data_IF_007218134493
#
_entry.id   IF_007218134493
#
_cell.length_a   1.000
_cell.length_b   1.000
_cell.length_c   1.000
_cell.angle_alpha   90.00
_cell.angle_beta   90.00
_cell.angle_gamma   90.00
#
_symmetry.space_group_name_H-M   'P 1'
#
loop_
_entity.id
_entity.type
_entity.pdbx_description
1 polymer ?
#
# COMPACT_ATOMS: atom_id res chain seq x y z
N UNK A 1 -4.73 -28.09 2.40
CA UNK A 1 -4.48 -27.09 1.93
C UNK A 1 -5.01 -27.06 0.52
N UNK A 2 -5.96 -26.48 0.16
CA UNK A 2 -6.44 -26.40 -1.82
C UNK A 2 -5.57 -25.28 -2.29
N UNK A 3 -5.13 -26.23 -4.16
CA UNK A 3 -4.59 -25.99 -4.39
C UNK A 3 -5.30 -24.85 -5.57
N UNK A 4 -4.74 -23.70 -5.78
CA UNK A 4 -5.51 -22.82 -6.75
C UNK A 4 -4.44 -22.88 -7.79
N UNK A 5 -5.03 -22.81 -8.77
CA UNK A 5 -4.67 -22.52 -10.35
C UNK A 5 -4.14 -21.84 -10.96
N UNK A 6 -3.17 -20.73 -11.07
CA UNK A 6 -3.40 -19.43 -11.36
C UNK A 6 -1.77 -19.01 -11.53
N UNK A 7 -1.60 -17.96 -11.86
CA UNK A 7 -0.17 -17.18 -11.99
C UNK A 7 -0.43 -15.84 -10.53
N UNK A 8 0.59 -15.36 -10.40
CA UNK A 8 0.97 -14.57 -9.58
C UNK A 8 0.82 -13.35 -10.50
N UNK A 9 1.07 -12.11 -9.48
CA UNK A 9 1.10 -11.13 -10.22
C UNK A 9 2.70 -10.26 -10.42
N UNK A 10 3.62 -10.63 -10.24
CA UNK A 10 4.72 -10.13 -10.25
C UNK A 10 4.98 -9.30 -11.51
N UNK A 11 4.91 -10.63 -13.01
CA UNK A 11 4.31 -10.00 -13.90
C UNK A 11 2.99 -9.21 -14.35
N UNK A 12 2.91 -8.11 -14.24
CA UNK A 12 1.22 -7.58 -14.29
C UNK A 12 1.03 -7.15 -15.71
N UNK A 13 -0.56 -7.36 -15.73
CA UNK A 13 -1.11 -7.10 -16.84
C UNK A 13 -2.48 -6.32 -16.57
N UNK A 14 -2.92 -5.27 -17.35
CA UNK A 14 -3.94 -5.14 -16.87
C UNK A 14 -5.13 -5.80 -17.08
N UNK A 15 -5.01 -7.07 -16.93
CA UNK A 15 -6.37 -7.91 -17.01
C UNK A 15 -6.20 -8.38 -15.62
N UNK A 16 -4.99 -8.69 -15.24
CA UNK A 16 -4.15 -9.17 -14.24
C UNK A 16 -4.86 -8.25 -13.06
N UNK A 17 -4.00 -7.19 -13.33
CA UNK A 17 -4.64 -5.79 -12.40
C UNK A 17 -6.20 -5.37 -12.12
N UNK A 18 -6.90 -5.94 -13.20
CA UNK A 18 -8.61 -5.64 -12.64
C UNK A 18 -8.84 -6.81 -12.08
N UNK A 19 -8.41 -7.89 -11.84
CA UNK A 19 -8.62 -8.80 -11.71
C UNK A 19 -8.38 -9.02 -9.71
N UNK A 20 -7.31 -8.71 -9.54
CA UNK A 20 -6.40 -8.47 -8.10
C UNK A 20 -7.56 -7.27 -7.43
N UNK A 21 -7.69 -5.90 -8.31
CA UNK A 21 -8.40 -5.08 -8.13
C UNK A 21 -9.68 -5.13 -7.16
N UNK A 22 -10.45 -6.03 -8.19
CA UNK A 22 -12.25 -6.55 -8.10
C UNK A 22 -12.01 -7.33 -6.59
N UNK A 23 -11.09 -8.25 -6.56
CA UNK A 23 -10.99 -8.98 -5.43
C UNK A 23 -11.02 -8.04 -3.90
N UNK A 24 -9.85 -6.82 -4.12
CA UNK A 24 -9.20 -6.39 -2.81
C UNK A 24 -10.96 -5.53 -2.30
N UNK A 25 -11.29 -4.72 -3.63
CA UNK A 25 -12.46 -3.90 -3.74
C UNK A 25 -13.81 -4.80 -3.23
N UNK A 26 -13.84 -5.76 -3.43
CA UNK A 26 -15.07 -6.71 -2.95
C UNK A 26 -15.06 -6.91 -1.32
N UNK A 27 -13.97 -7.19 -0.79
CA UNK A 27 -13.71 -7.52 0.27
C UNK A 27 -13.52 -6.04 1.19
N UNK A 28 -13.16 -5.30 0.91
CA UNK A 28 -13.46 -3.94 1.80
C UNK A 28 -14.28 -3.09 1.62
N UNK A 29 -15.47 -3.28 0.79
CA UNK A 29 -17.04 -3.14 0.53
C UNK A 29 -17.33 -3.56 1.49
N UNK A 30 -17.57 -5.17 1.90
CA UNK A 30 -18.31 -5.76 2.84
C UNK A 30 -18.22 -5.49 4.16
N UNK A 31 -16.39 -5.43 4.24
CA UNK A 31 -15.91 -5.12 5.89
C UNK A 31 -16.10 -3.05 5.93
N UNK A 32 -16.39 -2.50 5.22
CA UNK A 32 -15.95 -1.06 5.14
C UNK A 32 -16.43 -0.63 6.53
N UNK A 33 -15.76 -0.27 7.79
CA UNK A 33 -16.25 0.76 8.87
C UNK A 33 -17.33 -0.44 9.75
N UNK A 34 -17.70 -1.63 9.14
CA UNK A 34 -18.15 -2.59 9.92
C UNK A 34 -18.07 -2.89 11.18
N UNK A 35 -18.89 -2.65 12.08
CA UNK A 35 -18.75 -3.32 13.94
C UNK A 35 -18.57 -5.02 13.71
N UNK A 36 -18.90 -5.53 12.82
CA UNK A 36 -19.53 -6.72 12.74
C UNK A 36 -18.12 -7.87 12.39
N UNK A 37 -17.05 -6.93 11.95
CA UNK A 37 -15.17 -7.26 11.48
C UNK A 37 -14.81 -6.38 12.32
N UNK A 38 -14.95 -5.30 13.06
CA UNK A 38 -14.20 -4.64 14.05
C UNK A 38 -12.53 -5.16 14.62
N UNK A 39 -12.70 -6.70 15.07
CA UNK A 39 -11.82 -7.41 15.60
C UNK A 39 -11.17 -8.52 15.05
N UNK A 40 -11.51 -8.31 13.67
CA UNK A 40 -10.59 -9.22 12.44
C UNK A 40 -9.80 -8.89 12.38
N UNK A 41 -8.37 -10.25 12.65
CA UNK A 41 -7.24 -10.11 11.84
C UNK A 41 -6.49 -9.63 13.10
N UNK A 42 -5.16 -8.78 12.27
CA UNK A 42 -4.52 -8.19 13.07
C UNK A 42 -4.74 -6.74 13.85
N UNK A 43 -4.49 -6.13 15.17
CA UNK A 43 -4.87 -5.21 15.72
C UNK A 43 -4.50 -3.72 14.95
N UNK A 44 -5.24 -2.87 15.14
CA UNK A 44 -5.13 -1.47 14.41
C UNK A 44 -4.18 -1.15 15.40
N UNK A 45 -4.05 -1.29 16.84
CA UNK A 45 -3.29 -0.44 17.73
C UNK A 45 -1.61 -0.90 17.59
N UNK A 46 -1.79 -2.53 17.46
CA UNK A 46 -0.38 -3.28 16.76
C UNK A 46 0.11 -2.86 15.60
N UNK A 47 -0.70 -2.71 14.56
CA UNK A 47 -0.10 -1.97 13.21
C UNK A 47 0.00 -0.11 13.49
N UNK A 48 -0.65 0.27 14.09
CA UNK A 48 0.34 1.87 14.34
C UNK A 48 1.28 2.03 15.66
N UNK A 49 1.34 0.82 16.16
CA UNK A 49 2.32 1.16 17.00
C UNK A 49 3.80 0.99 16.79
N UNK A 50 3.52 -0.48 15.91
CA UNK A 50 4.06 -0.55 14.99
C UNK A 50 4.75 0.06 14.13
N UNK A 51 4.35 1.06 12.88
CA UNK A 51 4.05 2.50 12.00
C UNK A 51 5.00 3.53 13.19
N UNK A 52 4.57 3.64 14.26
CA UNK A 52 5.30 4.39 15.37
C UNK A 52 7.22 4.04 15.43
N UNK A 53 6.96 2.86 15.94
CA UNK A 53 8.11 2.59 16.09
C UNK A 53 9.23 2.50 14.69
N UNK A 54 8.55 2.61 13.46
CA UNK A 54 9.69 2.33 12.62
C UNK A 54 9.54 4.17 12.32
N UNK A 55 9.08 4.34 12.18
CA UNK A 55 9.47 6.41 12.17
C UNK A 55 10.44 7.01 12.39
N UNK A 56 10.96 5.81 14.25
CA UNK A 56 12.08 6.68 15.00
C UNK A 56 13.47 6.14 14.26
N UNK A 57 13.52 6.05 13.06
CA UNK A 57 14.60 5.09 12.60
C UNK A 57 14.94 5.92 10.90
N UNK A 58 14.00 7.02 10.84
CA UNK A 58 14.06 7.20 9.70
C UNK A 58 15.49 8.15 9.55
N UNK A 59 16.17 8.76 10.49
CA UNK A 59 17.38 9.26 10.71
C UNK A 59 17.53 10.67 9.71
N UNK A 60 16.25 11.10 9.24
CA UNK A 60 16.11 12.51 8.01
C UNK A 60 14.86 13.34 8.22
N UNK A 61 15.35 14.41 8.71
CA UNK A 61 14.04 15.42 9.13
C UNK A 61 13.00 15.57 8.06
N UNK A 62 13.44 15.78 6.80
CA UNK A 62 12.56 15.97 6.03
C UNK A 62 11.28 14.78 6.20
N UNK A 63 12.07 13.39 5.95
CA UNK A 63 11.44 12.38 5.54
C UNK A 63 10.52 12.45 7.33
N UNK A 64 11.00 12.66 8.41
CA UNK A 64 10.22 12.52 9.82
C UNK A 64 8.93 13.65 9.56
N UNK A 65 9.19 14.84 9.03
CA UNK A 65 8.18 15.54 8.97
C UNK A 65 6.88 14.77 8.34
N UNK A 66 7.29 14.74 7.20
CA UNK A 66 6.19 13.96 6.52
C UNK A 66 5.18 12.40 7.11
N UNK A 67 6.31 11.56 7.74
CA UNK A 67 5.98 10.52 8.44
C UNK A 67 5.09 10.87 9.95
N UNK A 68 5.38 12.01 10.04
CA UNK A 68 4.28 13.03 11.49
C UNK A 68 2.89 12.18 10.53
N UNK A 69 2.93 12.84 9.89
CA UNK A 69 1.20 13.98 8.95
C UNK A 69 1.24 12.56 8.29
N UNK A 70 1.50 11.44 7.71
CA UNK A 70 1.57 10.02 7.16
C UNK A 70 0.67 9.44 8.58
N UNK A 71 1.23 8.85 9.57
CA UNK A 71 0.32 8.61 10.71
C UNK A 71 -0.37 9.74 11.55
N UNK A 72 -1.03 10.47 11.18
CA UNK A 72 -2.21 11.60 11.64
C UNK A 72 -3.14 10.58 10.12
N UNK A 73 -2.97 10.80 8.89
CA UNK A 73 -3.69 10.48 7.85
C UNK A 73 -4.00 9.15 8.28
N UNK A 74 -3.32 8.16 8.83
CA UNK A 74 -3.10 6.97 9.08
C UNK A 74 -4.23 6.52 10.44
N UNK A 75 -4.40 7.26 11.28
CA UNK A 75 -5.22 6.98 12.15
C UNK A 75 -6.38 7.87 12.16
N UNK A 76 -7.21 8.39 10.95
CA UNK A 76 -7.65 9.37 10.71
C UNK A 76 -9.10 9.12 9.38
N UNK A 77 -8.48 8.21 8.82
CA UNK A 77 -8.83 7.34 7.85
C UNK A 77 -9.87 6.45 7.70
N UNK A 78 -10.99 5.89 7.31
CA UNK A 78 -11.99 5.16 7.31
C UNK A 78 -10.79 3.54 7.27
N UNK A 79 -11.80 2.89 7.91
CA UNK A 79 -11.13 1.11 8.11
C UNK A 79 -11.64 0.68 7.20
N UNK A 80 -11.01 -0.59 6.66
CA UNK A 80 -11.36 -2.16 5.85
C UNK A 80 -11.04 -3.10 6.35
N UNK A 81 -11.56 -3.89 5.98
CA UNK A 81 -10.26 -5.45 5.76
C UNK A 81 -9.31 -5.02 4.78
N UNK A 82 -8.09 -5.08 5.50
CA UNK A 82 -6.53 -5.06 4.62
C UNK A 82 -5.58 -6.02 4.40
N UNK A 83 -4.89 -6.26 3.55
CA UNK A 83 -3.88 -7.22 3.61
C UNK A 83 -2.64 -6.21 3.79
N UNK A 84 -2.17 -5.90 4.52
CA UNK A 84 -0.79 -5.46 5.14
C UNK A 84 0.49 -5.86 4.67
N UNK A 85 0.09 -7.06 3.71
CA UNK A 85 1.22 -7.16 2.67
C UNK A 85 1.33 -7.91 1.77
N UNK A 86 0.29 -6.91 0.95
CA UNK A 86 -0.16 -7.26 -0.68
C UNK A 86 0.97 -6.95 -1.48
N UNK A 87 1.57 -7.83 -1.51
CA UNK A 87 3.16 -7.86 -2.45
C UNK A 87 2.65 -8.47 -3.90
N UNK A 88 2.44 -8.42 -5.11
CA UNK A 88 2.24 -9.12 -6.66
C UNK A 88 2.15 -10.39 -6.38
N UNK A 89 2.94 -11.10 -5.33
CA UNK A 89 3.15 -12.72 -5.19
C UNK A 89 2.13 -13.48 -4.41
N UNK A 90 1.65 -12.15 -3.33
CA UNK A 90 0.64 -12.47 -2.54
C UNK A 90 -0.77 -12.53 -3.02
N UNK A 91 -1.06 -12.20 -4.86
CA UNK A 91 -1.93 -12.36 -5.39
C UNK A 91 -2.22 -13.74 -6.28
N UNK A 92 -2.66 -14.93 -6.19
CA UNK A 92 -2.61 -15.85 -7.37
C UNK A 92 -4.04 -15.15 -7.92
N UNK A 93 -3.84 -15.01 -10.14
CA UNK A 93 -4.96 -14.88 -11.26
C UNK A 93 -5.06 -16.37 -11.67
N UNK A 94 -6.28 -16.70 -11.42
CA UNK A 94 -6.53 -17.47 -12.68
C UNK A 94 -7.49 -16.93 -13.66
N UNK A 95 -7.74 -17.44 -14.52
CA UNK A 95 -8.60 -17.17 -15.98
C UNK A 95 -9.55 -15.54 -15.62
N UNK A 96 -10.67 -16.05 -14.65
CA UNK A 96 -11.48 -15.19 -14.26
C UNK A 96 -11.97 -14.46 -12.43
N UNK A 97 -10.68 -14.89 -11.66
CA UNK A 97 -10.82 -14.71 -10.30
C UNK A 97 -9.14 -14.35 -10.33
N UNK A 98 -9.45 -13.29 -8.95
CA UNK A 98 -7.55 -13.74 -8.46
C UNK A 98 -8.25 -14.09 -6.56
N UNK A 99 -7.17 -14.02 -5.95
CA UNK A 99 -7.04 -14.74 -4.46
C UNK A 99 -5.90 -14.16 -4.07
N UNK A 100 -6.40 -13.22 -3.03
CA UNK A 100 -5.40 -12.74 -1.86
C UNK A 100 -4.98 -13.84 -1.18
N UNK A 101 -4.10 -14.10 -1.01
CA UNK A 101 -3.65 -15.24 -0.14
C UNK A 101 -2.15 -15.21 0.86
N UNK A 102 -1.90 -15.30 2.46
CA UNK A 102 -0.98 -15.25 2.87
C UNK A 102 -1.32 -14.16 3.81
N UNK A 103 -2.88 -14.28 4.68
CA UNK A 103 -2.98 -13.17 5.35
C UNK A 103 -2.66 -12.94 6.71
N UNK A 104 -1.38 -13.67 7.00
CA UNK A 104 -0.81 -13.26 8.58
C UNK A 104 -0.97 -11.96 9.45
N UNK A 105 -0.36 -10.45 8.56
CA UNK A 105 -0.72 -9.54 8.54
C UNK A 105 -2.09 -8.84 8.81
N UNK A 106 -3.19 -9.59 7.70
CA UNK A 106 -4.55 -9.10 7.47
C UNK A 106 -5.40 -8.65 8.96
N UNK A 107 -5.96 -7.66 8.35
CA UNK A 107 -7.21 -6.85 9.43
C UNK A 107 -7.85 -5.64 9.05
N UNK A 108 -8.40 -4.68 10.16
CA UNK A 108 -9.36 -3.94 9.99
C UNK A 108 -8.37 -2.82 10.23
N UNK A 109 -7.78 -2.28 9.17
CA UNK A 109 -6.66 -1.36 8.89
C UNK A 109 -7.56 -0.03 7.89
N UNK A 110 -6.27 1.14 8.03
CA UNK A 110 -6.87 2.29 6.85
C UNK A 110 -6.80 1.58 5.66
N UNK A 111 -8.12 2.03 4.83
CA UNK A 111 -8.51 1.29 3.21
C UNK A 111 -7.46 1.39 2.46
N UNK A 112 -6.23 2.68 2.46
CA UNK A 112 -5.73 2.58 1.62
C UNK A 112 -3.51 1.53 1.52
N UNK A 113 -4.04 0.68 2.63
CA UNK A 113 -3.10 0.01 3.33
C UNK A 113 -2.48 -0.82 1.96
N UNK A 114 -3.97 -1.72 1.98
CA UNK A 114 -3.30 -2.68 1.05
C UNK A 114 -2.85 -2.14 -0.57
N UNK A 115 -3.78 -1.46 -1.15
CA UNK A 115 -3.43 -1.15 -2.13
C UNK A 115 -2.54 -0.49 -2.38
N UNK A 116 -1.87 0.40 -1.73
CA UNK A 116 -0.24 1.33 -1.36
C UNK A 116 0.85 0.01 -1.39
N UNK A 117 0.69 -0.86 -1.10
CA UNK A 117 1.71 -2.21 -1.23
C UNK A 117 1.71 -2.97 -2.07
N UNK A 118 0.20 -3.08 -2.56
CA UNK A 118 0.54 -3.40 -4.08
C UNK A 118 1.10 -2.73 -5.39
N UNK A 119 0.96 -1.03 -5.29
CA UNK A 119 1.65 -0.31 -6.44
C UNK A 119 2.96 0.22 -6.05
N UNK A 120 3.03 0.50 -4.84
CA UNK A 120 4.46 1.04 -4.52
C UNK A 120 5.78 0.86 -4.94
N UNK A 121 5.92 -0.39 -5.80
CA UNK A 121 6.89 -0.94 -6.48
C UNK A 121 7.13 -0.27 -7.42
N UNK A 122 8.48 0.58 -7.72
CA UNK A 122 8.56 1.26 -8.86
C UNK A 122 9.60 0.88 -9.25
N UNK A 123 9.24 -0.44 -9.92
CA UNK A 123 10.24 -1.11 -11.15
C UNK A 123 9.36 -1.42 -12.34
N UNK A 124 10.04 -0.85 -13.69
CA UNK A 124 9.26 -0.84 -14.92
C UNK A 124 9.88 -1.70 -15.86
N UNK A 125 11.07 -2.34 -15.41
CA UNK A 125 11.72 -3.10 -16.68
C UNK A 125 11.41 -5.11 -16.29
N UNK A 126 11.07 -5.21 -17.29
CA UNK A 126 10.19 -6.73 -17.11
C UNK A 126 11.19 -7.99 -16.26
N UNK A 127 12.48 -7.71 -16.20
CA UNK A 127 13.03 -8.41 -15.74
C UNK A 127 12.91 -8.35 -13.88
N UNK A 128 12.58 -6.91 -13.35
CA UNK A 128 12.25 -6.68 -12.20
C UNK A 128 11.41 -8.12 -11.70
N UNK A 129 11.39 -8.18 -10.19
CA UNK A 129 10.73 -9.08 -9.38
C UNK A 129 9.81 -8.56 -9.64
N UNK A 130 8.97 -7.37 -9.35
CA UNK A 130 7.63 -6.78 -9.33
C UNK A 130 7.44 -6.02 -10.46
N UNK A 131 6.85 -6.20 -11.53
CA UNK A 131 7.18 -5.92 -13.33
C UNK A 131 5.85 -4.72 -12.66
N UNK A 132 5.40 -3.43 -12.80
CA UNK A 132 4.30 -2.79 -13.19
C UNK A 132 4.53 -1.10 -13.45
N UNK A 133 4.00 -0.96 -14.74
CA UNK A 133 3.97 -0.08 -15.20
C UNK A 133 3.74 1.22 -14.90
N UNK A 134 3.96 2.60 -14.92
CA UNK A 134 3.56 4.12 -14.56
C UNK A 134 2.20 4.07 -14.70
N UNK A 135 1.72 4.04 -15.95
CA UNK A 135 0.34 3.27 -16.65
C UNK A 135 -0.33 2.81 -15.90
N UNK A 136 -0.18 1.76 -15.40
CA UNK A 136 -0.86 0.47 -14.30
C UNK A 136 -1.16 1.14 -12.95
N UNK A 137 -0.11 1.56 -12.21
CA UNK A 137 -0.38 2.04 -11.25
C UNK A 137 -1.09 3.36 -11.27
N UNK A 138 -1.39 4.51 -11.74
CA UNK A 138 -2.42 5.57 -12.37
C UNK A 138 -3.36 4.86 -12.64
N UNK A 139 -3.99 3.89 -13.63
CA UNK A 139 -5.00 3.13 -13.52
C UNK A 139 -5.35 2.58 -12.20
N UNK A 140 -4.56 1.89 -11.49
CA UNK A 140 -4.51 0.88 -10.18
C UNK A 140 -6.13 2.16 -9.30
N UNK A 141 -5.21 3.27 -9.35
CA UNK A 141 -5.72 4.69 -8.33
C UNK A 141 -6.74 4.84 -9.11
N UNK A 142 -6.78 5.57 -9.88
CA UNK A 142 -8.66 5.81 -10.67
C UNK A 142 -9.23 4.70 -10.83
N UNK A 143 -8.93 3.35 -10.89
CA UNK A 143 -9.93 2.44 -10.98
C UNK A 143 -10.82 2.03 -9.75
N UNK A 144 -9.80 2.35 -8.26
CA UNK A 144 -9.53 2.30 -6.37
C UNK A 144 -10.77 2.99 -6.59
N UNK A 145 -10.55 4.11 -6.92
CA UNK A 145 -11.31 5.39 -6.64
C UNK A 145 -13.10 4.95 -7.41
N UNK A 146 -12.86 5.09 -8.58
CA UNK A 146 -14.06 4.81 -9.33
C UNK A 146 -15.22 3.83 -9.11
N UNK A 147 -14.45 2.66 -8.25
CA UNK A 147 -15.01 1.65 -7.75
C UNK A 147 -15.73 1.30 -6.81
N UNK A 148 -14.64 2.21 -5.12
CA UNK A 148 -14.67 2.01 -4.10
C UNK A 148 -15.35 3.15 -3.54
N UNK A 149 -14.43 4.60 -3.94
CA UNK A 149 -14.43 5.47 -2.73
C UNK A 149 -15.47 6.77 -3.57
N UNK A 150 -16.16 6.63 -4.57
CA UNK A 150 -16.97 7.70 -5.39
C UNK A 150 -17.68 7.90 -4.82
N UNK A 151 -18.37 6.39 -3.86
CA UNK A 151 -20.09 6.27 -3.98
C UNK A 151 -19.74 6.28 -1.73
N UNK A 152 -18.56 6.54 -1.21
CA UNK A 152 -18.23 7.12 -0.13
C UNK A 152 -18.35 8.47 0.51
N UNK A 153 -18.60 9.55 -0.93
CA UNK A 153 -18.20 10.87 -0.62
C UNK A 153 -16.84 11.48 -0.28
N UNK A 154 -16.34 10.29 -0.54
CA UNK A 154 -14.27 10.65 -0.57
C UNK A 154 -14.41 11.31 -2.11
N UNK A 155 -13.87 12.46 -1.62
CA UNK A 155 -13.18 12.82 -3.10
C UNK A 155 -12.05 12.32 -3.71
N UNK A 156 -11.75 12.75 -5.27
CA UNK A 156 -10.78 12.00 -6.08
C UNK A 156 -9.69 13.20 -5.64
N UNK A 157 -9.81 14.38 -5.40
CA UNK A 157 -8.31 15.19 -4.42
C UNK A 157 -8.07 14.50 -3.19
N UNK A 158 -8.84 14.40 -2.02
CA UNK A 158 -8.62 13.69 -1.29
C UNK A 158 -7.79 12.50 -1.24
N UNK A 159 -8.42 11.52 -2.33
CA UNK A 159 -7.97 9.78 -2.50
C UNK A 159 -6.55 10.30 -2.88
N UNK A 160 -6.38 10.99 -4.03
CA UNK A 160 -4.73 11.34 -4.70
C UNK A 160 -3.87 11.85 -3.39
N UNK A 161 -4.25 12.21 -2.54
CA UNK A 161 -3.67 13.33 -1.70
C UNK A 161 -3.13 12.13 -0.91
N UNK A 162 -4.41 11.29 -0.33
CA UNK A 162 -3.66 10.26 0.79
C UNK A 162 -3.21 9.46 0.51
N UNK A 163 -3.38 8.84 -0.84
CA UNK A 163 -2.51 7.71 -1.44
C UNK A 163 -0.91 8.03 -1.41
N UNK A 164 -0.42 8.83 -1.84
CA UNK A 164 0.77 9.71 -2.06
C UNK A 164 1.74 9.70 -0.18
N UNK A 165 0.81 9.58 0.75
CA UNK A 165 1.26 9.43 1.88
C UNK A 165 1.25 7.87 2.26
N UNK A 166 0.31 7.01 1.91
CA UNK A 166 0.68 5.49 1.91
C UNK A 166 2.09 4.94 1.19
N UNK A 167 2.33 5.56 -0.17
CA UNK A 167 3.01 5.40 -0.98
C UNK A 167 4.58 5.49 -0.71
N UNK A 168 4.27 7.07 0.21
CA UNK A 168 5.73 7.73 0.81
C UNK A 168 5.92 6.55 2.09
N UNK A 169 5.17 5.82 2.91
CA UNK A 169 5.25 4.99 4.04
C UNK A 169 5.64 3.83 3.43
N UNK A 170 5.39 3.17 2.27
CA UNK A 170 6.27 2.16 1.59
C UNK A 170 7.11 2.18 1.21
N UNK A 171 7.56 3.21 0.68
CA UNK A 171 9.55 3.67 0.50
C UNK A 171 9.81 3.60 1.84
N UNK A 172 9.44 4.34 2.50
CA UNK A 172 10.28 4.49 3.95
C UNK A 172 10.59 3.21 4.47
N UNK A 173 10.12 2.26 4.19
CA UNK A 173 10.11 0.95 5.30
C UNK A 173 10.92 0.05 4.90
N UNK A 174 12.02 0.46 3.76
CA UNK A 174 13.37 -0.06 3.51
C UNK A 174 14.53 0.93 4.07
N UNK A 175 13.94 2.25 4.02
CA UNK A 175 14.78 3.17 4.79
C UNK A 175 14.77 2.88 6.21
N UNK A 176 13.90 2.57 6.79
CA UNK A 176 13.77 2.47 8.13
C UNK A 176 14.54 0.85 8.55
N UNK A 177 14.48 -0.23 7.68
CA UNK A 177 15.33 -1.74 8.12
C UNK A 177 16.69 -1.03 7.70
N UNK A 178 17.28 -0.46 6.88
CA UNK A 178 18.58 -0.24 6.29
C UNK A 178 19.25 0.41 7.69
N UNK A 179 18.40 2.01 8.14
CA UNK A 179 18.64 2.42 9.66
C UNK A 179 19.08 1.72 10.67
N UNK A 180 17.83 0.69 10.66
CA UNK A 180 17.91 -0.13 12.33
C UNK A 180 18.55 -0.91 12.41
N UNK A 181 19.39 -1.49 11.01
CA UNK A 181 20.21 -3.29 11.29
C UNK A 181 21.29 -2.36 11.09
N UNK A 182 22.02 -1.01 10.89
CA UNK A 182 23.15 -0.38 10.11
C UNK A 182 23.34 -1.17 8.74
N UNK A 183 22.35 -1.85 7.95
CA UNK A 183 22.83 -2.33 6.47
C UNK A 183 22.58 -1.21 5.33
N UNK A 184 23.25 0.19 5.78
CA UNK A 184 22.55 1.33 4.66
C UNK A 184 23.59 0.96 2.80
N UNK A 185 24.53 0.03 3.06
CA UNK A 185 25.20 -0.50 1.95
C UNK A 185 24.06 -1.73 0.78
N UNK A 186 22.79 -2.27 1.84
CA UNK A 186 21.73 -2.96 1.09
C UNK A 186 21.04 -2.29 -0.27
N UNK A 187 21.04 -2.99 -1.09
CA UNK A 187 20.58 -2.58 -2.90
C UNK A 187 19.31 -2.09 -2.57
N UNK A 188 18.61 -2.39 -1.68
CA UNK A 188 17.05 -1.66 -1.37
C UNK A 188 16.70 -0.78 -0.20
N UNK A 189 17.63 -0.58 0.26
CA UNK A 189 18.01 0.50 1.08
C UNK A 189 18.42 2.01 -0.08
N UNK A 190 19.31 1.77 -0.45
CA UNK A 190 19.99 2.60 -1.83
C UNK A 190 18.85 2.97 -2.87
N UNK A 191 18.35 2.61 -3.03
CA UNK A 191 16.74 2.33 -4.33
C UNK A 191 16.13 3.41 -3.63
N UNK A 192 15.29 2.64 -2.29
CA UNK A 192 14.40 3.25 -1.62
C UNK A 192 14.61 4.62 -1.24
N UNK A 193 15.90 4.83 -0.73
CA UNK A 193 15.98 6.14 0.08
C UNK A 193 16.05 7.75 -0.86
N UNK A 194 16.25 7.47 -2.10
CA UNK A 194 15.96 8.42 -3.13
C UNK A 194 14.23 8.43 -3.46
N UNK A 195 13.62 7.07 -3.03
CA UNK A 195 12.13 7.68 -3.86
C UNK A 195 11.40 8.18 -3.09
N UNK A 196 11.63 7.91 -1.26
CA UNK A 196 10.99 8.72 -0.21
C UNK A 196 11.44 9.70 -0.53
N UNK A 197 12.66 10.07 -0.10
CA UNK A 197 12.86 11.60 -0.35
C UNK A 197 12.36 13.01 -1.91
N UNK A 198 11.78 11.58 -2.83
CA UNK A 198 11.75 12.39 -4.11
C UNK A 198 9.56 12.36 -3.77
N UNK A 199 9.11 11.50 -3.15
CA UNK A 199 8.11 11.13 -2.82
C UNK A 199 7.44 12.13 -1.30
N UNK A 200 8.38 12.78 -0.11
CA UNK A 200 7.87 13.61 0.61
C UNK A 200 8.06 14.85 0.00
N UNK A 201 9.09 15.43 -0.97
CA UNK A 201 9.11 16.35 -1.63
C UNK A 201 7.99 16.58 -2.51
N UNK A 202 7.23 15.47 -3.04
CA UNK A 202 5.97 15.83 -3.75
C UNK A 202 4.81 15.95 -2.62
N UNK A 203 4.77 15.64 -1.91
CA UNK A 203 3.72 15.37 -1.06
C UNK A 203 3.90 17.28 0.13
N UNK A 204 4.85 17.75 -0.15
CA UNK A 204 5.07 19.06 0.85
C UNK A 204 4.63 19.79 -0.23
N UNK A 205 5.01 19.72 -1.74
CA UNK A 205 4.19 20.81 -3.10
C UNK A 205 2.65 20.60 -2.65
N UNK A 206 2.35 19.37 -2.84
CA UNK A 206 0.64 19.58 -2.93
C UNK A 206 0.00 20.42 -1.64
N UNK A 207 1.08 20.30 -0.46
CA UNK A 207 -0.07 21.18 0.54
C UNK A 207 0.24 22.35 0.68
N UNK A 208 1.19 22.95 -0.36
CA UNK A 208 1.18 24.59 -0.88
C UNK A 208 0.31 25.25 -1.85
N UNK A 209 -0.19 23.78 -2.83
CA UNK A 209 -1.70 24.88 -3.50
C UNK A 209 -3.27 24.24 -2.75
#
# INVERSE_FOLDING_TARGET
MEYIQGEDLRKCSRHKLVLALDALISLQKETWESPVYANLGYSFDASFNGRQNRGKYLNDAELETVYKKFLEIYASVPRALCHDDLLPFNIIVSTDNAFLIDWEYGGILPYPTSIARLIAHDEDTEDALFYMTQEDKEFAIGYYYDNLLKDRGITYVEWRNTIEYFLFYEYCEWVFVGNKYENIDNEYYIKYLPLAKRQAHRIQKLNYQ
#
